data_IF_474780578576
#
_entry.id   IF_474780578576
#
_cell.length_a   1.000
_cell.length_b   1.000
_cell.length_c   1.000
_cell.angle_alpha   90.00
_cell.angle_beta   90.00
_cell.angle_gamma   90.00
#
_symmetry.space_group_name_H-M   'P 1'
#
loop_
_entity.id
_entity.type
_entity.pdbx_description
1 polymer ?
#
# COMPACT_ATOMS: atom_id res chain seq x y z
N UNK A 1 -9.31 13.35 -7.91
CA UNK A 1 -10.54 12.98 -8.74
C UNK A 1 -10.62 11.78 -9.38
N UNK A 2 -12.00 11.39 -9.39
CA UNK A 2 -12.49 9.93 -9.81
C UNK A 2 -13.20 10.44 -11.31
N UNK A 3 -12.43 9.22 -11.95
CA UNK A 3 -12.74 9.36 -13.77
C UNK A 3 -13.06 8.11 -13.86
N UNK A 4 -14.49 8.19 -14.98
CA UNK A 4 -15.00 7.26 -15.56
C UNK A 4 -15.95 6.57 -14.84
N UNK A 5 -16.90 7.56 -14.15
CA UNK A 5 -17.89 7.33 -12.84
C UNK A 5 -19.11 7.29 -14.19
N UNK A 6 -20.19 6.01 -14.05
CA UNK A 6 -21.28 5.89 -14.70
C UNK A 6 -22.42 5.46 -13.42
N UNK A 7 -23.65 5.94 -13.64
CA UNK A 7 -24.96 5.48 -12.97
C UNK A 7 -24.82 4.12 -11.99
N UNK A 8 -24.18 3.16 -12.53
CA UNK A 8 -24.33 1.67 -11.74
C UNK A 8 -23.11 1.87 -10.96
N UNK A 9 -22.21 3.30 -10.59
CA UNK A 9 -20.77 3.25 -9.48
C UNK A 9 -21.23 3.19 -8.42
N UNK A 10 -21.43 2.01 -7.24
CA UNK A 10 -21.81 2.26 -5.72
C UNK A 10 -20.91 2.82 -5.18
N UNK A 11 -21.21 3.11 -4.18
CA UNK A 11 -20.00 3.87 -3.23
C UNK A 11 -19.31 3.37 -2.59
N UNK A 12 -19.07 1.51 -2.61
CA UNK A 12 -17.98 0.62 -2.30
C UNK A 12 -16.87 0.66 -3.48
N UNK A 13 -17.47 0.98 -5.11
CA UNK A 13 -16.82 1.01 -6.20
C UNK A 13 -15.52 2.55 -5.56
N UNK A 14 -16.32 3.40 -5.25
CA UNK A 14 -15.62 4.56 -5.20
C UNK A 14 -14.49 4.59 -3.73
N UNK A 15 -15.15 4.09 -3.00
CA UNK A 15 -13.86 4.06 -1.54
C UNK A 15 -12.80 3.00 -2.16
N UNK A 16 -13.43 1.71 -2.82
CA UNK A 16 -12.29 0.96 -3.40
C UNK A 16 -10.55 1.74 -3.94
N UNK A 17 -11.72 2.54 -5.49
CA UNK A 17 -10.68 3.22 -6.35
C UNK A 17 -10.35 4.15 -5.32
N UNK A 18 -10.53 4.65 -4.33
CA UNK A 18 -10.05 5.99 -3.41
C UNK A 18 -8.45 4.96 -2.93
N UNK A 19 -8.65 3.74 -2.82
CA UNK A 19 -7.49 3.07 -1.87
C UNK A 19 -6.50 2.54 -2.92
N UNK A 20 -7.17 2.28 -4.47
CA UNK A 20 -6.19 1.74 -5.13
C UNK A 20 -5.77 3.05 -5.63
N UNK A 21 -5.89 3.95 -6.19
CA UNK A 21 -5.46 5.20 -6.15
C UNK A 21 -4.12 5.79 -5.40
N UNK A 22 -4.37 5.57 -4.14
CA UNK A 22 -3.11 5.59 -3.02
C UNK A 22 -2.42 4.57 -3.22
N UNK A 23 -2.77 3.30 -3.27
CA UNK A 23 -1.59 2.38 -3.41
C UNK A 23 -0.96 2.53 -5.65
N UNK A 24 -1.48 2.75 -6.07
CA UNK A 24 -0.82 3.25 -7.54
C UNK A 24 0.05 4.19 -7.48
N UNK A 25 0.07 5.33 -6.60
CA UNK A 25 1.00 6.58 -6.10
C UNK A 25 2.37 5.83 -5.46
N UNK A 26 2.01 4.74 -4.66
CA UNK A 26 3.26 4.37 -3.75
C UNK A 26 3.75 3.56 -4.83
N UNK A 27 2.91 2.65 -5.49
CA UNK A 27 3.64 2.31 -6.67
C UNK A 27 4.90 3.21 -7.94
N UNK A 28 3.74 4.33 -8.22
CA UNK A 28 4.62 5.01 -8.89
C UNK A 28 6.01 5.91 -7.98
N UNK A 29 6.15 5.59 -6.62
CA UNK A 29 7.13 6.16 -6.27
C UNK A 29 8.43 5.02 -6.48
N UNK A 30 7.80 3.63 -5.77
CA UNK A 30 8.50 2.84 -5.74
C UNK A 30 9.57 2.48 -7.17
N UNK A 31 8.89 2.92 -8.26
CA UNK A 31 9.07 2.64 -9.39
C UNK A 31 10.21 3.33 -10.27
N UNK A 32 10.18 4.59 -8.99
CA UNK A 32 11.63 5.63 -9.16
C UNK A 32 12.87 5.55 -8.76
N UNK A 33 12.75 4.32 -7.88
CA UNK A 33 14.08 3.99 -7.15
C UNK A 33 14.95 3.36 -7.96
N UNK A 34 16.21 3.35 -8.38
CA UNK A 34 16.90 2.42 -8.90
C UNK A 34 17.36 0.90 -8.06
N UNK A 35 16.77 0.94 -6.81
CA UNK A 35 16.67 -0.35 -6.04
C UNK A 35 15.62 -0.69 -5.49
N UNK A 36 15.67 -2.08 -6.25
CA UNK A 36 13.85 -2.46 -5.75
C UNK A 36 14.07 -2.81 -4.39
N UNK A 37 12.88 -2.89 -4.36
CA UNK A 37 13.00 -3.40 -2.28
C UNK A 37 12.95 -5.29 -2.63
N UNK A 38 13.37 -5.36 -1.17
CA UNK A 38 13.41 -7.32 -1.08
C UNK A 38 12.25 -7.05 -0.18
N UNK A 39 11.98 -6.44 0.63
CA UNK A 39 11.09 -6.32 2.07
C UNK A 39 10.28 -5.20 1.75
N UNK A 40 8.94 -5.59 2.22
CA UNK A 40 8.04 -4.01 2.26
C UNK A 40 6.81 -4.46 3.32
N UNK A 41 7.61 -3.92 4.60
CA UNK A 41 6.96 -3.53 5.54
C UNK A 41 5.57 -2.50 5.77
N UNK A 42 4.57 -2.69 6.28
CA UNK A 42 3.75 -2.09 6.71
C UNK A 42 3.06 -1.64 7.97
N UNK A 43 3.21 -0.52 8.23
CA UNK A 43 3.36 0.29 9.66
C UNK A 43 2.28 1.53 9.84
N UNK A 44 1.15 1.56 11.03
CA UNK A 44 0.74 2.24 11.01
C UNK A 44 -0.74 2.05 11.06
N UNK A 45 -1.77 2.99 11.38
CA UNK A 45 -2.85 2.63 11.27
C UNK A 45 -3.92 2.02 10.14
N UNK A 46 -3.26 2.49 8.94
CA UNK A 46 -3.79 1.42 8.24
C UNK A 46 -3.27 -0.17 7.90
N UNK A 47 -2.93 -0.51 8.49
CA UNK A 47 -1.93 -1.92 8.45
C UNK A 47 -2.77 -3.02 9.56
N UNK A 48 -4.24 -2.26 9.95
CA UNK A 48 -5.44 -3.58 10.71
C UNK A 48 -6.10 -3.33 10.15
N UNK A 49 -6.37 -3.10 8.30
CA UNK A 49 -7.26 -3.17 7.48
C UNK A 49 -6.96 -3.87 6.22
N UNK A 50 -7.29 -5.43 6.44
CA UNK A 50 -7.18 -6.27 5.84
C UNK A 50 -7.59 -5.80 3.99
N UNK A 51 -8.28 -5.93 3.57
CA UNK A 51 -8.57 -5.08 2.38
C UNK A 51 -7.57 -4.17 1.92
N UNK A 52 -7.39 -3.22 2.97
CA UNK A 52 -5.88 -2.14 2.30
C UNK A 52 -4.57 -2.98 2.07
N UNK A 53 -4.15 -4.12 2.97
CA UNK A 53 -3.02 -4.77 2.71
C UNK A 53 -3.01 -5.55 2.11
N UNK A 54 -4.41 -6.40 1.59
CA UNK A 54 -4.31 -7.22 0.65
C UNK A 54 -3.97 -6.39 -1.20
N UNK A 55 -4.75 -5.10 -0.96
CA UNK A 55 -4.55 -4.05 -2.34
C UNK A 55 -3.14 -3.51 -2.45
N UNK A 56 -2.39 -3.61 -1.60
CA UNK A 56 -1.10 -3.16 -1.91
C UNK A 56 -0.59 -4.15 -2.01
N UNK A 57 -0.58 -5.24 -1.48
CA UNK A 57 0.44 -6.83 -2.07
C UNK A 57 -0.12 -6.79 -3.67
N UNK A 58 -1.32 -6.51 -3.86
CA UNK A 58 -1.77 -6.73 -5.22
C UNK A 58 -1.24 -5.65 -6.19
N UNK A 59 -1.54 -4.79 -5.70
CA UNK A 59 -0.72 -3.71 -6.71
C UNK A 59 0.63 -3.23 -6.71
N UNK A 60 1.74 -3.69 -5.62
CA UNK A 60 2.83 -3.26 -5.34
C UNK A 60 3.08 -5.20 -6.43
N UNK A 61 2.66 -5.56 -6.52
CA UNK A 61 3.13 -7.29 -7.00
C UNK A 61 4.52 -7.62 -6.01
N UNK A 62 4.23 -7.57 -4.83
CA UNK A 62 5.08 -7.73 -3.78
C UNK A 62 4.61 -8.30 -2.79
N UNK A 63 4.83 -9.25 -1.65
CA UNK A 63 4.65 -9.73 -0.36
C UNK A 63 4.95 -8.23 0.74
N UNK A 64 3.41 -8.08 0.72
CA UNK A 64 3.27 -7.40 2.01
C UNK A 64 3.56 -7.81 3.77
N UNK A 65 4.71 -7.31 4.01
CA UNK A 65 4.53 -7.97 5.83
C UNK A 65 3.95 -6.77 6.98
N UNK A 66 3.07 -7.31 7.93
CA UNK A 66 1.90 -6.56 8.21
C UNK A 66 2.19 -7.15 10.14
N UNK A 67 2.89 -6.30 10.82
CA UNK A 67 3.39 -7.00 12.25
C UNK A 67 2.13 -6.68 12.78
N UNK A 68 1.56 -7.24 14.07
CA UNK A 68 0.43 -7.05 14.96
C UNK A 68 0.32 -5.95 15.52
N UNK A 69 1.82 -5.53 15.94
CA UNK A 69 1.32 -3.83 17.02
C UNK A 69 1.60 -3.14 15.65
N UNK A 70 1.31 -3.26 14.56
CA UNK A 70 2.31 -1.87 13.80
C UNK A 70 1.73 -0.81 14.01
N UNK A 71 0.70 -0.11 14.83
CA UNK A 71 0.70 0.93 14.94
C UNK A 71 1.62 1.74 16.21
N UNK A 72 1.99 1.00 17.09
CA UNK A 72 3.09 1.33 18.45
C UNK A 72 4.55 1.22 17.75
N UNK A 73 4.19 0.46 16.81
CA UNK A 73 5.93 -0.09 16.28
C UNK A 73 6.72 1.37 16.12
N UNK A 74 6.66 2.41 15.99
CA UNK A 74 7.52 3.71 15.77
C UNK A 74 7.74 3.82 17.23
N UNK A 75 6.95 3.62 18.17
CA UNK A 75 7.01 4.10 19.93
C UNK A 75 7.42 2.85 20.13
N UNK A 76 7.63 1.84 20.26
CA UNK A 76 8.60 0.71 20.67
C UNK A 76 10.12 0.85 20.07
N UNK A 77 10.25 1.31 18.95
CA UNK A 77 11.38 1.57 18.02
C UNK A 77 12.28 2.64 18.92
N UNK A 78 11.59 3.92 19.15
CA UNK A 78 12.37 4.84 19.82
C UNK A 78 12.61 4.89 21.24
N UNK A 79 11.86 3.78 22.03
CA UNK A 79 11.95 3.51 23.59
C UNK A 79 12.92 2.98 23.14
N UNK A 80 12.95 1.69 22.75
CA UNK A 80 14.35 0.38 22.33
C UNK A 80 16.11 1.56 21.77
N UNK A 81 15.63 2.92 20.86
CA UNK A 81 16.79 3.55 21.25
C UNK A 81 17.34 4.42 22.49
N UNK A 82 15.96 4.76 23.14
CA UNK A 82 16.24 5.57 24.56
C UNK A 82 17.06 4.89 25.53
N UNK A 83 16.35 3.52 25.89
CA UNK A 83 16.60 2.72 26.86
C UNK A 83 17.70 1.34 26.24
N UNK A 84 18.16 1.67 24.98
CA UNK A 84 19.51 0.75 24.38
C UNK A 84 19.02 -0.67 25.39
N UNK A 85 17.86 -1.19 24.57
CA UNK A 85 17.53 -2.55 24.51
C UNK A 85 16.63 -2.74 23.20
N UNK A 86 17.94 -3.03 22.40
CA UNK A 86 18.01 -3.43 20.82
C UNK A 86 16.80 -4.83 20.87
N UNK A 87 16.52 -5.67 21.72
CA UNK A 87 15.92 -6.74 21.53
C UNK A 87 14.31 -6.40 21.36
N UNK A 88 14.00 -5.19 21.84
CA UNK A 88 12.60 -5.33 22.44
C UNK A 88 11.70 -4.77 21.11
N UNK A 89 12.32 -4.62 20.00
CA UNK A 89 11.17 -4.57 18.59
C UNK A 89 11.13 -6.15 18.39
N UNK A 90 12.07 -7.03 18.51
CA UNK A 90 11.95 -8.47 17.82
C UNK A 90 10.46 -9.07 18.89
N UNK A 91 10.61 -8.65 20.09
CA UNK A 91 9.79 -9.12 21.39
C UNK A 91 8.13 -9.38 20.71
N UNK A 92 8.24 -7.71 20.17
CA UNK A 92 6.57 -7.33 19.29
C UNK A 92 6.59 -8.01 18.01
N UNK A 93 7.43 -8.63 17.33
CA UNK A 93 7.38 -8.61 15.77
C UNK A 93 6.69 -9.96 15.46
N UNK A 94 5.03 -10.54 15.79
CA UNK A 94 4.48 -11.57 15.01
C UNK A 94 3.81 -10.67 14.14
N UNK A 95 4.08 -11.15 12.76
CA UNK A 95 3.70 -10.81 11.58
C UNK A 95 3.02 -11.40 10.46
N UNK A 96 2.04 -11.06 9.81
CA UNK A 96 1.23 -11.59 8.94
C UNK A 96 1.60 -10.94 7.52
N UNK A 97 2.10 -11.90 6.80
CA UNK A 97 2.21 -11.46 5.40
C UNK A 97 1.23 -11.82 4.43
N UNK A 98 0.60 -10.80 3.33
CA UNK A 98 0.11 -10.97 2.47
C UNK A 98 0.76 -11.10 1.38
N UNK A 99 0.02 -12.28 0.56
CA UNK A 99 0.90 -12.59 -1.14
C UNK A 99 0.18 -11.32 -1.71
N UNK A 100 0.71 -11.10 -3.05
CA UNK A 100 -0.06 -10.98 -4.42
C UNK A 100 -0.65 -11.76 -4.52
N UNK A 101 -1.93 -11.81 -5.39
CA UNK A 101 -3.11 -12.38 -5.76
C UNK A 101 -2.79 -12.32 -7.44
N UNK A 102 -2.00 -13.74 -7.82
CA UNK A 102 -2.03 -13.36 -9.41
C UNK A 102 -3.27 -13.45 -10.12
N UNK A 103 -4.79 -13.48 -9.80
CA UNK A 103 -5.53 -13.45 -10.55
C UNK A 103 -5.83 -12.13 -10.73
N UNK A 104 -5.78 -11.02 -9.85
CA UNK A 104 -5.84 -9.61 -10.16
C UNK A 104 -4.81 -8.92 -10.54
N UNK A 105 -3.51 -9.34 -10.68
CA UNK A 105 -2.50 -9.04 -11.55
C UNK A 105 -2.91 -8.22 -12.86
N UNK A 106 -3.26 -9.20 -13.76
CA UNK A 106 -3.72 -8.57 -14.73
C UNK A 106 -4.67 -7.21 -15.08
N UNK A 107 -5.79 -7.07 -14.33
CA UNK A 107 -6.77 -5.91 -13.87
C UNK A 107 -6.17 -4.71 -13.04
N UNK A 108 -4.95 -4.90 -12.30
CA UNK A 108 -4.04 -3.76 -11.98
C UNK A 108 -3.04 -3.71 -12.55
N UNK A 109 -2.81 -4.32 -13.55
CA UNK A 109 -1.64 -3.75 -14.49
C UNK A 109 -2.30 -2.82 -15.44
N UNK A 110 -3.12 -2.95 -15.85
CA UNK A 110 -4.55 -2.34 -16.69
C UNK A 110 -4.57 -0.79 -16.30
N UNK A 111 -5.11 -0.78 -14.81
CA UNK A 111 -5.49 -0.07 -14.13
C UNK A 111 -4.28 1.10 -13.54
N UNK A 112 -3.10 0.32 -13.43
CA UNK A 112 -2.01 1.37 -13.05
C UNK A 112 -1.39 1.97 -14.34
N UNK A 113 -1.70 1.35 -15.61
CA UNK A 113 -1.55 1.73 -17.14
C UNK A 113 -2.29 3.43 -17.06
N UNK A 114 -3.62 3.13 -16.94
CA UNK A 114 -4.85 4.06 -16.98
C UNK A 114 -4.33 5.34 -15.75
N UNK A 115 -3.88 4.58 -14.79
CA UNK A 115 -3.62 5.53 -13.70
C UNK A 115 -2.32 6.47 -14.05
N UNK A 116 -1.41 6.12 -14.63
CA UNK A 116 -0.64 7.05 -15.02
C UNK A 116 -0.25 7.59 -16.46
N UNK A 117 -1.77 7.52 -17.07
CA UNK A 117 -2.12 8.47 -18.31
C UNK A 117 -2.50 9.93 -17.44
N UNK A 118 -3.93 9.77 -16.48
CA UNK A 118 -4.44 10.74 -15.67
C UNK A 118 -3.63 12.21 -15.37
N UNK A 119 -2.69 12.31 -14.72
CA UNK A 119 -2.33 12.97 -14.51
C UNK A 119 -1.81 13.71 -15.39
N UNK A 120 -0.75 13.49 -16.82
CA UNK A 120 -0.56 14.44 -17.96
C UNK A 120 -2.31 15.13 -18.35
N UNK A 121 -2.98 13.97 -18.38
CA UNK A 121 -4.28 15.02 -19.00
C UNK A 121 -5.37 15.69 -18.02
N UNK A 122 -5.13 15.48 -16.88
CA UNK A 122 -5.28 16.43 -15.97
C UNK A 122 -4.94 17.91 -16.17
N UNK A 123 -3.80 17.68 -16.11
CA UNK A 123 -2.88 18.89 -16.08
C UNK A 123 -2.95 19.92 -17.41
N UNK A 124 -3.29 19.51 -18.61
CA UNK A 124 -3.92 20.30 -19.81
C UNK A 124 -5.57 21.14 -19.63
N UNK A 125 -5.93 20.36 -18.50
CA UNK A 125 -7.39 21.34 -18.38
C UNK A 125 -7.31 22.27 -17.78
N UNK A 126 -6.17 22.91 -17.18
CA UNK A 126 -6.03 23.84 -16.38
C UNK A 126 -5.49 25.05 -17.43
#
# INVERSE_FOLDING_TARGET
AYVGLDPDTAKADMMRAALEGVAFSIRQGMESFDAKPTEISLIGGGARENAWCQILADVLEHPIEVFANADILPAVAMASLVFNVPDLLQSVCECTVYQPNPDTARTYADAYRRFLSLYPMLRTMD
#
